data_IF_972552490620
#
_entry.id   IF_972552490620
#
_cell.length_a   1.000
_cell.length_b   1.000
_cell.length_c   1.000
_cell.angle_alpha   90.00
_cell.angle_beta   90.00
_cell.angle_gamma   90.00
#
_symmetry.space_group_name_H-M   'P 1'
#
loop_
_entity.id
_entity.type
_entity.pdbx_description
1 polymer ?
#
# COMPACT_ATOMS: atom_id res chain seq x y z
N UNK A 1 -44.18 8.86 -0.93
CA UNK A 1 -43.47 7.65 -1.83
C UNK A 1 -42.87 6.92 -1.50
N UNK A 2 -41.60 7.55 -0.74
CA UNK A 2 -40.36 6.40 0.00
C UNK A 2 -41.06 6.18 1.52
N UNK A 3 -41.40 7.49 2.15
CA UNK A 3 -41.95 6.74 3.56
C UNK A 3 -43.81 6.32 3.73
N UNK A 4 -44.54 6.30 2.59
CA UNK A 4 -45.75 5.19 2.74
C UNK A 4 -45.07 3.75 1.97
N UNK A 5 -44.44 3.60 1.25
CA UNK A 5 -43.58 2.43 1.28
C UNK A 5 -42.88 1.54 2.67
N UNK A 6 -42.48 2.66 2.94
CA UNK A 6 -41.36 1.94 4.71
C UNK A 6 -42.65 1.88 5.63
N UNK A 7 -44.03 2.74 5.23
CA UNK A 7 -44.89 2.44 6.23
C UNK A 7 -46.17 1.21 6.28
N UNK A 8 -46.10 0.97 5.20
CA UNK A 8 -46.62 -0.69 4.59
C UNK A 8 -45.99 -1.37 4.61
N UNK A 9 -44.74 -1.73 4.33
CA UNK A 9 -43.88 -2.50 4.45
C UNK A 9 -43.71 -2.98 6.05
N UNK A 10 -43.42 -2.06 7.14
CA UNK A 10 -43.25 -1.80 8.46
C UNK A 10 -44.44 -1.73 9.25
N UNK A 11 -45.57 -2.04 8.61
CA UNK A 11 -47.09 -1.79 9.13
C UNK A 11 -46.88 -2.25 11.28
N UNK A 12 -47.88 -2.37 11.93
CA UNK A 12 -47.89 -2.25 13.49
C UNK A 12 -47.58 -3.57 13.66
N UNK A 13 -47.04 -4.36 13.17
CA UNK A 13 -47.10 -5.97 13.75
C UNK A 13 -46.59 -5.77 14.56
N UNK A 14 -46.14 -6.64 15.69
CA UNK A 14 -45.56 -7.43 16.82
C UNK A 14 -43.86 -7.72 16.04
N UNK A 15 -43.82 -7.99 14.89
CA UNK A 15 -42.28 -8.07 14.40
C UNK A 15 -41.93 -6.92 13.94
N UNK A 16 -42.55 -5.93 13.52
CA UNK A 16 -42.01 -4.76 12.79
C UNK A 16 -41.76 -3.87 14.42
N UNK A 17 -42.37 -3.80 15.36
CA UNK A 17 -42.18 -3.53 16.40
C UNK A 17 -40.96 -3.95 17.14
N UNK A 18 -40.88 -5.16 17.34
CA UNK A 18 -39.63 -5.77 17.40
C UNK A 18 -38.52 -5.90 17.15
N UNK A 19 -38.17 -5.35 15.89
CA UNK A 19 -36.94 -5.38 14.95
C UNK A 19 -36.37 -3.77 15.38
N UNK A 20 -37.26 -2.49 15.56
CA UNK A 20 -37.38 -1.16 15.70
C UNK A 20 -36.79 -1.40 16.99
N UNK A 21 -36.98 -2.04 18.45
CA UNK A 21 -36.65 -1.82 18.89
C UNK A 21 -35.27 -2.45 19.50
N UNK A 22 -35.06 -3.57 18.38
CA UNK A 22 -33.42 -4.14 18.29
C UNK A 22 -32.86 -3.04 18.14
N UNK A 23 -33.19 -2.02 16.62
CA UNK A 23 -32.40 -1.24 16.19
C UNK A 23 -32.16 -0.28 16.93
N UNK A 24 -33.19 0.26 17.85
CA UNK A 24 -32.84 1.41 18.29
C UNK A 24 -32.28 0.85 20.04
N UNK A 25 -31.59 0.07 20.49
CA UNK A 25 -30.52 -0.68 20.76
C UNK A 25 -29.22 -0.80 20.57
N UNK A 26 -29.22 -1.88 19.61
CA UNK A 26 -27.71 -2.16 18.69
C UNK A 26 -27.51 -1.00 18.56
N UNK A 27 -27.87 -0.06 17.74
CA UNK A 27 -27.21 1.48 17.04
C UNK A 27 -26.57 2.00 18.40
N UNK A 28 -27.67 2.39 19.38
CA UNK A 28 -26.22 3.42 20.53
C UNK A 28 -25.38 2.26 21.32
N UNK A 29 -25.72 0.91 21.32
CA UNK A 29 -24.38 -0.19 21.93
C UNK A 29 -23.86 0.18 21.04
N UNK A 30 -23.26 0.15 19.71
CA UNK A 30 -22.35 -0.29 18.64
C UNK A 30 -21.97 1.01 18.77
N UNK A 31 -22.54 2.18 18.83
CA UNK A 31 -21.48 3.57 18.75
C UNK A 31 -20.88 3.56 20.26
N UNK A 32 -21.29 3.62 21.43
CA UNK A 32 -20.38 3.04 22.66
C UNK A 32 -19.71 1.68 22.63
N UNK A 33 -19.88 1.07 22.21
CA UNK A 33 -18.32 0.30 22.14
C UNK A 33 -17.39 0.76 21.24
N UNK A 34 -18.07 1.25 20.11
CA UNK A 34 -16.88 1.80 18.80
C UNK A 34 -15.96 2.98 19.69
N UNK A 35 -16.72 3.95 20.30
CA UNK A 35 -15.86 5.03 21.21
C UNK A 35 -15.22 4.48 22.27
N UNK A 36 -15.55 3.59 22.68
CA UNK A 36 -15.13 3.62 24.54
C UNK A 36 -14.28 2.38 24.96
N UNK A 37 -15.40 1.08 24.32
CA UNK A 37 -15.28 -0.33 24.62
C UNK A 37 -14.26 -0.84 23.83
N UNK A 38 -14.37 -0.57 22.34
CA UNK A 38 -13.42 -1.51 21.42
C UNK A 38 -11.66 -1.37 21.91
N UNK A 39 -11.48 -2.58 21.17
CA UNK A 39 -9.46 -2.32 21.23
C UNK A 39 -9.03 -1.23 21.00
N UNK A 40 -9.57 -0.58 19.67
CA UNK A 40 -8.75 0.28 19.05
C UNK A 40 -9.29 1.94 19.11
N UNK A 41 -10.68 2.06 20.43
CA UNK A 41 -10.88 2.95 21.04
C UNK A 41 -9.54 4.36 21.44
N UNK A 42 -8.26 3.56 22.00
CA UNK A 42 -7.40 4.83 22.58
C UNK A 42 -6.29 5.00 21.13
N UNK A 43 -6.46 4.98 20.27
CA UNK A 43 -5.87 5.22 18.75
C UNK A 43 -6.53 6.54 18.13
N UNK A 44 -5.87 7.59 17.66
CA UNK A 44 -6.04 8.54 17.14
C UNK A 44 -6.59 8.35 16.04
N UNK A 45 -8.15 8.89 15.87
CA UNK A 45 -8.93 8.97 14.67
C UNK A 45 -9.88 9.95 14.01
N UNK A 46 -10.16 10.01 13.41
CA UNK A 46 -11.36 11.21 12.63
C UNK A 46 -12.97 9.84 13.15
N UNK A 47 -14.55 10.92 13.97
CA UNK A 47 -15.06 10.02 14.53
C UNK A 47 -15.52 9.34 13.56
N UNK A 48 -15.75 9.69 12.23
CA UNK A 48 -16.59 8.57 11.40
C UNK A 48 -15.69 7.40 11.29
N UNK A 49 -14.38 7.43 11.44
CA UNK A 49 -13.85 6.06 10.96
C UNK A 49 -13.93 5.41 12.02
N UNK A 50 -13.98 5.26 13.36
CA UNK A 50 -14.67 4.75 14.50
C UNK A 50 -16.07 3.59 13.84
N UNK A 51 -16.75 4.14 13.02
CA UNK A 51 -18.08 3.83 13.22
C UNK A 51 -18.23 3.03 11.68
N UNK A 52 -17.57 2.96 10.14
CA UNK A 52 -17.87 2.43 9.26
C UNK A 52 -16.54 2.69 8.17
N UNK A 53 -16.21 2.05 7.40
CA UNK A 53 -15.45 1.64 6.28
C UNK A 53 -16.09 2.52 5.61
N UNK A 54 -17.12 3.74 5.19
CA UNK A 54 -17.61 4.02 4.15
C UNK A 54 -16.98 5.63 4.51
N UNK A 55 -16.25 5.90 5.23
CA UNK A 55 -15.37 6.97 4.93
C UNK A 55 -14.39 6.67 4.51
N UNK A 56 -13.47 5.80 4.13
CA UNK A 56 -12.41 5.13 3.68
C UNK A 56 -12.96 5.56 2.45
N UNK A 57 -13.65 4.63 2.14
CA UNK A 57 -14.39 4.27 0.64
C UNK A 57 -15.05 5.66 0.31
N UNK A 58 -15.78 6.71 0.63
CA UNK A 58 -16.00 7.69 0.29
C UNK A 58 -14.36 8.69 -0.16
N UNK A 59 -13.55 8.08 0.52
CA UNK A 59 -12.16 9.07 -0.26
C UNK A 59 -11.29 8.43 -1.18
N UNK A 60 -11.30 6.98 -1.21
CA UNK A 60 -11.41 6.13 -2.53
C UNK A 60 -11.95 6.09 -3.54
N UNK A 61 -13.25 6.75 -3.77
CA UNK A 61 -14.43 7.04 -4.76
C UNK A 61 -13.63 8.52 -5.07
N UNK A 62 -13.29 9.35 -4.95
CA UNK A 62 -12.31 10.69 -5.37
C UNK A 62 -11.21 10.53 -5.81
N UNK A 63 -10.66 9.15 -5.87
CA UNK A 63 -9.16 8.66 -6.56
C UNK A 63 -8.21 9.77 -5.37
N UNK A 64 -8.81 9.81 -4.38
CA UNK A 64 -8.00 10.53 -3.20
C UNK A 64 -7.03 10.28 -1.77
N UNK A 65 -6.97 8.61 -2.06
CA UNK A 65 -6.84 8.07 -0.64
C UNK A 65 -5.62 8.03 -0.53
N UNK A 66 -4.78 8.61 -1.02
CA UNK A 66 -2.94 8.55 -0.20
C UNK A 66 -2.82 10.01 -0.33
N UNK A 67 -3.46 11.30 -1.21
CA UNK A 67 -3.50 12.17 -0.37
C UNK A 67 -4.47 12.55 0.90
N UNK A 68 -5.54 11.64 0.88
CA UNK A 68 -6.37 11.77 2.81
C UNK A 68 -5.48 11.53 3.24
N UNK A 69 -4.55 9.89 3.25
CA UNK A 69 -3.95 9.04 4.30
C UNK A 69 -2.88 10.74 5.34
N UNK A 70 -2.31 11.53 3.85
CA UNK A 70 -1.30 12.35 3.92
C UNK A 70 -1.63 13.35 5.05
N UNK A 71 -2.88 13.44 4.83
CA UNK A 71 -3.18 14.79 5.08
C UNK A 71 -3.89 14.31 6.90
N UNK A 72 -4.33 13.35 6.57
CA UNK A 72 -4.76 12.29 8.48
C UNK A 72 -3.94 12.62 8.77
N UNK A 73 -2.53 11.48 8.93
CA UNK A 73 -1.34 11.77 9.50
C UNK A 73 -1.06 13.11 10.00
N UNK A 74 -0.90 13.95 9.30
CA UNK A 74 -0.48 14.93 9.43
C UNK A 74 -1.41 15.74 10.67
N UNK A 75 -2.78 15.68 10.88
CA UNK A 75 -3.15 15.89 11.51
C UNK A 75 -3.33 14.76 12.92
N UNK A 76 -3.72 13.38 13.03
CA UNK A 76 -3.87 12.95 14.14
C UNK A 76 -2.29 12.20 14.16
N UNK A 77 -0.94 12.47 13.32
CA UNK A 77 0.26 11.81 13.95
C UNK A 77 0.37 10.42 13.23
N UNK A 78 1.39 9.75 13.93
CA UNK A 78 1.83 8.61 13.45
C UNK A 78 0.87 7.46 13.18
N UNK A 79 0.18 7.38 14.00
CA UNK A 79 -0.95 6.04 13.87
C UNK A 79 -2.10 6.54 14.01
N UNK A 80 -3.05 6.54 12.71
CA UNK A 80 -4.58 6.33 13.08
C UNK A 80 -5.26 5.32 12.47
N UNK A 81 -6.58 5.78 13.39
CA UNK A 81 -7.69 4.38 12.73
C UNK A 81 -8.41 5.45 12.05
N UNK A 82 -8.54 4.36 10.65
CA UNK A 82 -9.19 4.36 9.33
C UNK A 82 -10.77 3.98 9.30
N UNK A 83 -10.36 2.68 10.37
CA UNK A 83 -12.11 1.94 10.31
C UNK A 83 -12.27 1.75 11.22
N UNK A 84 -13.40 0.54 11.37
CA UNK A 84 -13.25 0.42 12.87
C UNK A 84 -12.41 -1.07 13.23
N UNK A 85 -12.22 -1.80 12.33
CA UNK A 85 -11.15 -2.52 12.54
C UNK A 85 -9.86 -2.05 11.78
N UNK A 86 -9.65 -1.16 11.71
CA UNK A 86 -8.34 -0.74 10.84
C UNK A 86 -7.75 0.99 10.89
N UNK A 87 -6.60 -0.05 10.95
CA UNK A 87 -5.51 1.41 11.36
C UNK A 87 -4.67 1.71 10.37
N UNK A 88 -3.91 2.47 10.05
CA UNK A 88 -2.82 3.40 8.97
C UNK A 88 -1.81 4.17 9.90
N UNK A 89 -0.90 3.04 9.72
CA UNK A 89 0.67 3.44 10.39
C UNK A 89 1.73 4.14 9.73
N UNK A 90 2.21 5.52 9.73
CA UNK A 90 2.82 6.02 9.06
C UNK A 90 4.29 6.05 9.90
N UNK A 91 5.09 5.14 10.13
CA UNK A 91 6.37 4.97 10.63
C UNK A 91 6.52 3.44 10.15
N UNK A 92 8.56 4.36 9.46
CA UNK A 92 9.53 3.12 9.26
C UNK A 92 9.64 2.08 9.90
N UNK A 93 9.44 2.05 11.20
CA UNK A 93 9.35 0.64 12.22
C UNK A 93 8.83 0.13 11.85
N UNK A 94 7.09 0.15 11.37
CA UNK A 94 6.31 -0.68 10.91
C UNK A 94 6.38 -1.62 10.03
N UNK A 95 7.47 -1.02 9.04
CA UNK A 95 8.00 -1.71 7.88
C UNK A 95 8.17 -3.27 7.83
N UNK A 96 9.23 -3.54 9.24
CA UNK A 96 9.61 -4.96 9.55
C UNK A 96 8.37 -5.25 10.34
N UNK A 97 7.71 -5.53 11.52
CA UNK A 97 6.55 -5.66 11.75
C UNK A 97 5.40 -6.53 11.02
N UNK A 98 5.03 -5.41 9.80
CA UNK A 98 3.83 -5.62 9.10
C UNK A 98 4.36 -6.08 7.64
N UNK A 99 5.52 -6.43 6.78
CA UNK A 99 5.81 -6.42 5.63
C UNK A 99 7.01 -7.97 6.07
N UNK A 100 7.97 -7.63 7.03
CA UNK A 100 8.70 -8.81 7.02
C UNK A 100 8.71 -9.78 7.50
N UNK A 101 9.47 -10.96 7.03
CA UNK A 101 9.40 -12.73 6.82
C UNK A 101 9.10 -13.00 7.98
N UNK A 102 9.10 -12.73 9.07
CA UNK A 102 8.59 -13.09 10.52
C UNK A 102 7.15 -12.61 11.17
N UNK A 103 6.39 -11.35 10.07
CA UNK A 103 5.45 -10.38 10.27
C UNK A 103 4.53 -11.51 11.11
N UNK A 104 3.97 -11.19 12.18
CA UNK A 104 2.57 -12.06 12.59
C UNK A 104 1.32 -11.34 12.36
N UNK A 105 1.25 -11.65 11.21
CA UNK A 105 0.13 -11.36 9.91
C UNK A 105 -0.02 -11.22 8.65
N UNK A 106 -1.02 -11.37 7.99
CA UNK A 106 -1.81 -12.35 6.68
C UNK A 106 -2.06 -11.31 5.86
N UNK A 107 -1.94 -11.35 4.81
CA UNK A 107 -2.95 -10.61 3.66
C UNK A 107 -4.14 -10.47 4.09
N UNK A 108 -4.96 -9.18 3.96
CA UNK A 108 -6.07 -9.33 4.34
C UNK A 108 -7.03 -9.79 3.09
N UNK A 109 -8.28 -9.78 3.95
CA UNK A 109 -9.41 -10.21 2.80
C UNK A 109 -9.76 -9.56 1.21
N UNK A 110 -8.85 -8.03 1.11
CA UNK A 110 -8.94 -6.64 0.37
C UNK A 110 -8.30 -7.73 -0.95
N UNK A 111 -7.41 -8.61 -0.81
CA UNK A 111 -6.88 -9.38 -1.83
C UNK A 111 -7.52 -10.29 -2.68
N UNK A 112 -8.94 -11.04 -2.11
CA UNK A 112 -9.51 -11.94 -2.53
C UNK A 112 -10.41 -11.49 -3.61
N UNK A 113 -10.48 -9.84 -3.28
CA UNK A 113 -11.34 -9.66 -4.22
C UNK A 113 -10.67 -8.97 -5.87
N UNK A 114 -9.54 -9.60 -5.83
CA UNK A 114 -8.79 -9.45 -6.93
C UNK A 114 -8.88 -10.78 -7.97
N UNK A 115 -9.27 -10.98 -9.17
CA UNK A 115 -9.35 -11.90 -9.93
C UNK A 115 -8.14 -12.89 -10.68
N UNK A 116 -8.27 -14.29 -10.79
CA UNK A 116 -7.13 -14.80 -10.99
C UNK A 116 -6.21 -15.83 -10.31
N UNK A 117 -5.63 -16.61 -10.94
CA UNK A 117 -4.57 -17.59 -10.21
C UNK A 117 -3.47 -16.45 -9.67
N UNK A 118 -2.63 -16.24 -8.94
CA UNK A 118 -1.71 -15.28 -8.58
C UNK A 118 -1.37 -15.38 -7.55
N UNK A 119 0.38 -15.10 -7.12
CA UNK A 119 0.59 -14.68 -5.78
C UNK A 119 0.37 -13.62 -4.89
N UNK A 120 0.00 -12.29 -5.61
CA UNK A 120 -0.10 -11.40 -5.46
C UNK A 120 -1.83 -11.82 -4.49
N UNK A 121 -2.34 -12.15 -4.73
CA UNK A 121 -3.83 -12.10 -4.41
C UNK A 121 -3.90 -13.30 -2.90
N UNK A 122 -3.11 -14.47 -3.21
CA UNK A 122 -3.11 -15.19 -2.32
C UNK A 122 -2.63 -14.75 -0.94
N UNK A 123 -4.10 -15.47 -0.06
CA UNK A 123 -3.67 -14.76 1.27
C UNK A 123 -3.17 -15.89 2.41
N UNK A 124 -3.18 -17.29 2.19
CA UNK A 124 -3.02 -18.46 2.71
C UNK A 124 -1.18 -18.48 2.86
N UNK A 125 -0.58 -17.90 3.88
CA UNK A 125 1.17 -18.39 3.75
C UNK A 125 0.91 -19.18 3.52
N UNK A 126 0.66 -20.50 3.59
CA UNK A 126 1.49 -21.72 2.91
C UNK A 126 1.49 -22.28 1.55
N UNK A 127 -0.06 -21.76 0.96
CA UNK A 127 -0.08 -21.51 -0.28
C UNK A 127 0.68 -20.33 -0.70
N UNK A 128 0.82 -19.61 -0.60
CA UNK A 128 1.63 -18.26 -1.38
C UNK A 128 2.93 -18.60 -1.32
N UNK A 129 3.41 -19.63 0.28
CA UNK A 129 4.86 -19.91 -0.17
C UNK A 129 5.20 -20.69 -1.43
N UNK A 130 4.51 -21.36 -1.21
CA UNK A 130 4.08 -22.93 -2.79
C UNK A 130 4.13 -21.94 -4.16
N UNK A 131 3.10 -21.14 -4.53
CA UNK A 131 3.19 -20.31 -5.25
C UNK A 131 4.52 -19.60 -5.86
N UNK A 132 4.92 -18.49 -5.00
CA UNK A 132 6.30 -17.95 -4.80
C UNK A 132 7.52 -18.92 -5.08
N UNK A 133 7.49 -20.03 -4.85
CA UNK A 133 8.50 -20.76 -4.87
C UNK A 133 8.35 -21.14 -6.50
N UNK A 134 7.24 -21.47 -7.63
CA UNK A 134 7.48 -21.88 -8.41
C UNK A 134 7.45 -20.68 -9.49
N UNK A 135 6.96 -19.26 -9.04
CA UNK A 135 6.74 -17.76 -9.42
C UNK A 135 8.79 -17.46 -9.47
N UNK A 136 9.21 -17.41 -8.53
CA UNK A 136 10.91 -17.32 -8.31
C UNK A 136 11.48 -17.53 -9.44
N UNK A 137 11.41 -19.00 -9.60
CA UNK A 137 12.19 -19.88 -11.23
C UNK A 137 12.16 -19.05 -12.42
N UNK A 138 10.94 -18.33 -12.61
CA UNK A 138 10.76 -17.54 -13.75
C UNK A 138 11.30 -16.58 -13.49
N UNK A 139 11.65 -15.82 -12.66
CA UNK A 139 12.62 -14.53 -12.15
C UNK A 139 14.17 -14.84 -11.88
N UNK A 140 14.50 -16.26 -12.36
CA UNK A 140 15.93 -16.33 -11.86
C UNK A 140 16.82 -15.46 -13.00
N UNK A 141 17.98 -15.00 -12.49
CA UNK A 141 18.95 -14.35 -13.21
C UNK A 141 18.93 -14.93 -14.88
N UNK A 142 18.84 -16.30 -14.79
CA UNK A 142 19.64 -17.05 -16.05
C UNK A 142 17.97 -16.59 -16.84
N UNK A 143 16.88 -17.24 -16.37
CA UNK A 143 15.65 -16.75 -17.09
C UNK A 143 15.25 -15.51 -17.46
N UNK A 144 16.07 -14.62 -16.75
CA UNK A 144 16.05 -12.91 -17.44
C UNK A 144 16.79 -12.69 -18.26
N UNK A 145 18.07 -13.36 -18.02
CA UNK A 145 18.96 -13.23 -19.13
C UNK A 145 18.56 -14.18 -21.01
N UNK A 146 17.87 -15.29 -20.62
CA UNK A 146 16.94 -15.75 -21.87
C UNK A 146 15.77 -14.98 -22.26
N UNK A 147 15.71 -14.11 -21.60
CA UNK A 147 13.80 -13.30 -22.21
C UNK A 147 14.20 -12.23 -22.85
N UNK A 148 15.85 -11.72 -22.82
CA UNK A 148 16.00 -10.18 -23.10
C UNK A 148 16.31 -10.30 -24.56
N UNK A 149 16.54 -11.31 -25.32
CA UNK A 149 16.58 -11.10 -27.22
C UNK A 149 14.92 -11.19 -27.67
N UNK A 150 14.24 -11.11 -26.56
CA UNK A 150 12.48 -11.39 -26.95
C UNK A 150 12.37 -10.04 -26.54
N UNK A 151 12.55 -9.67 -25.38
CA UNK A 151 11.81 -8.17 -25.56
C UNK A 151 12.90 -6.96 -26.05
N UNK A 152 13.70 -7.32 -26.25
CA UNK A 152 14.51 -6.77 -27.25
C UNK A 152 13.79 -6.61 -28.49
N UNK A 153 13.70 -8.16 -29.33
CA UNK A 153 13.21 -7.52 -30.69
C UNK A 153 11.23 -7.42 -30.77
N UNK A 154 10.54 -7.60 -29.50
CA UNK A 154 8.94 -7.32 -29.80
C UNK A 154 8.87 -5.41 -29.33
N UNK A 155 9.67 -4.98 -28.72
CA UNK A 155 9.33 -3.60 -28.45
C UNK A 155 10.94 -2.36 -29.23
N UNK A 156 12.01 -3.08 -29.27
CA UNK A 156 13.16 -1.78 -30.11
C UNK A 156 12.52 -1.60 -31.17
N UNK A 157 11.95 -2.18 -32.18
CA UNK A 157 11.50 -1.76 -33.84
C UNK A 157 10.85 -0.41 -33.94
N UNK A 158 10.41 -0.42 -32.86
CA UNK A 158 9.55 0.99 -32.71
C UNK A 158 9.90 1.77 -32.18
N UNK A 159 10.25 1.70 -30.66
CA UNK A 159 10.87 2.70 -29.80
C UNK A 159 12.01 2.93 -30.33
N UNK A 160 12.96 2.17 -30.86
CA UNK A 160 14.03 2.21 -31.16
C UNK A 160 14.56 3.25 -32.80
N UNK A 161 13.84 2.63 -33.41
CA UNK A 161 13.54 3.80 -34.60
C UNK A 161 12.78 5.66 -33.97
N UNK A 162 12.74 5.98 -33.04
CA UNK A 162 12.39 6.91 -32.16
C UNK A 162 13.67 7.72 -31.89
N UNK A 163 14.66 6.77 -31.15
CA UNK A 163 15.29 6.70 -29.80
C UNK A 163 16.80 6.84 -31.19
N UNK A 164 17.03 6.13 -32.11
CA UNK A 164 18.35 5.90 -32.83
C UNK A 164 18.09 7.17 -33.69
N UNK A 165 17.60 7.97 -34.26
CA UNK A 165 17.47 8.87 -34.22
C UNK A 165 18.13 9.89 -34.19
N UNK A 166 18.55 10.08 -32.40
CA UNK A 166 18.57 11.11 -31.69
C UNK A 166 20.09 10.55 -30.82
N UNK A 167 20.30 8.92 -30.93
CA UNK A 167 21.45 8.98 -30.46
C UNK A 167 22.60 7.45 -31.27
N UNK A 168 23.49 7.49 -31.74
CA UNK A 168 24.22 6.42 -32.94
C UNK A 168 24.16 5.23 -32.75
N UNK A 169 24.57 4.31 -31.22
CA UNK A 169 24.80 3.07 -31.34
C UNK A 169 24.37 2.30 -30.15
N UNK A 170 23.73 1.25 -30.55
CA UNK A 170 22.65 0.66 -29.39
C UNK A 170 22.88 -0.59 -28.81
N UNK A 171 24.37 -1.30 -29.75
CA UNK A 171 24.37 -2.40 -29.52
C UNK A 171 24.94 -2.74 -28.31
N UNK A 172 25.38 -1.72 -27.48
CA UNK A 172 26.05 -1.95 -26.08
C UNK A 172 24.89 -1.65 -24.68
N UNK A 173 23.64 -1.38 -24.79
CA UNK A 173 22.65 -1.36 -24.31
C UNK A 173 22.23 -3.23 -23.51
N UNK A 174 22.48 -3.38 -22.93
CA UNK A 174 22.66 -4.56 -22.99
C UNK A 174 22.32 -4.84 -21.21
N UNK A 175 21.43 -5.93 -20.53
CA UNK A 175 21.11 -6.34 -19.35
C UNK A 175 22.20 -6.94 -18.91
N UNK A 176 23.09 -5.93 -17.82
CA UNK A 176 24.43 -7.28 -17.15
C UNK A 176 25.21 -6.27 -16.11
N UNK A 177 26.55 -6.20 -15.83
CA UNK A 177 26.90 -5.67 -15.10
C UNK A 177 26.75 -4.31 -15.23
N UNK A 178 27.11 -3.65 -16.48
CA UNK A 178 27.55 -2.48 -16.86
C UNK A 178 26.68 -1.35 -16.62
N UNK A 179 25.26 -2.20 -16.69
CA UNK A 179 23.65 -1.19 -16.59
C UNK A 179 23.65 -1.11 -15.41
N UNK A 180 23.99 -2.03 -14.72
CA UNK A 180 23.92 -1.93 -13.22
C UNK A 180 24.76 -1.23 -12.63
N UNK A 181 25.70 -0.49 -13.15
CA UNK A 181 26.73 0.14 -13.08
C UNK A 181 26.18 1.76 -13.36
N UNK A 182 25.37 2.02 -13.68
CA UNK A 182 24.87 3.28 -14.07
C UNK A 182 23.85 3.84 -12.59
N UNK A 183 24.96 4.03 -11.95
CA UNK A 183 24.20 4.80 -9.81
C UNK A 183 23.35 5.52 -10.56
N UNK A 184 23.86 6.85 -11.45
CA UNK A 184 22.58 8.10 -11.66
C UNK A 184 21.47 7.47 -12.28
N UNK A 185 21.54 6.61 -13.42
CA UNK A 185 19.71 6.19 -14.09
C UNK A 185 19.29 5.66 -12.76
N UNK A 186 19.86 4.23 -11.92
CA UNK A 186 19.68 3.81 -10.86
C UNK A 186 18.93 4.77 -9.47
N UNK A 187 19.56 5.60 -9.25
CA UNK A 187 19.16 7.24 -8.58
C UNK A 187 17.36 7.72 -9.42
N UNK A 188 17.86 7.61 -10.31
CA UNK A 188 16.82 8.31 -11.21
C UNK A 188 15.57 7.42 -11.03
N UNK A 189 15.58 5.92 -10.97
CA UNK A 189 14.51 5.47 -11.30
C UNK A 189 13.94 5.04 -9.60
N UNK A 190 14.75 4.80 -8.89
CA UNK A 190 14.28 5.32 -7.42
C UNK A 190 13.91 5.95 -6.60
N UNK A 191 14.31 7.35 -7.19
CA UNK A 191 13.34 8.72 -6.63
C UNK A 191 12.29 8.52 -7.64
N UNK A 192 12.05 8.01 -8.48
CA UNK A 192 10.64 8.26 -10.07
C UNK A 192 9.72 7.23 -8.51
N UNK A 193 10.35 6.28 -8.47
CA UNK A 193 9.67 4.97 -7.32
C UNK A 193 8.75 5.85 -5.97
N UNK A 194 9.90 7.09 -5.37
CA UNK A 194 9.83 7.59 -4.34
C UNK A 194 8.49 8.58 -4.60
N UNK A 195 8.92 9.45 -5.39
CA UNK A 195 7.97 10.23 -5.52
C UNK A 195 6.48 10.14 -6.19
N UNK A 196 6.38 9.05 -6.48
CA UNK A 196 5.58 8.24 -7.40
C UNK A 196 5.09 6.60 -7.52
N UNK A 197 5.12 6.37 -6.44
CA UNK A 197 4.88 5.25 -6.17
C UNK A 197 3.78 4.09 -6.70
N UNK A 198 4.20 3.29 -7.58
CA UNK A 198 3.06 2.31 -8.02
C UNK A 198 1.93 1.81 -7.31
N UNK A 199 2.21 1.42 -5.87
CA UNK A 199 1.01 1.20 -5.13
C UNK A 199 1.22 2.47 -3.86
N UNK A 200 0.59 4.29 -4.08
CA UNK A 200 0.62 4.84 -3.27
C UNK A 200 -0.37 4.63 -1.88
N UNK A 201 -0.73 4.09 -1.75
CA UNK A 201 -1.83 3.47 -0.45
C UNK A 201 -1.24 2.14 0.15
N UNK A 202 -1.74 2.20 1.44
CA UNK A 202 -1.18 0.96 2.57
C UNK A 202 -1.81 -0.50 1.77
N UNK A 203 -0.60 -1.42 2.04
CA UNK A 203 -1.04 -2.81 1.62
C UNK A 203 -1.87 -3.48 2.69
N UNK A 204 -2.65 -3.97 2.63
CA UNK A 204 -3.60 -4.45 3.87
C UNK A 204 -2.63 -5.64 4.51
N UNK A 205 -2.70 -5.35 5.62
CA UNK A 205 -2.11 -6.66 6.33
C UNK A 205 -3.41 -7.01 7.88
N UNK A 206 -3.59 -8.51 7.68
CA UNK A 206 -4.71 -8.56 8.94
C UNK A 206 -3.52 -9.42 10.00
N UNK A 207 -4.00 -8.32 11.21
CA UNK A 207 -3.01 -9.07 12.39
C UNK A 207 -3.62 -10.21 12.88
N UNK A 208 -2.67 -11.63 13.08
CA UNK A 208 -3.20 -12.93 13.49
C UNK A 208 -3.09 -12.74 15.28
N UNK A 209 -3.25 -13.81 15.65
CA UNK A 209 -3.27 -14.36 17.08
C UNK A 209 -2.15 -14.20 17.91
N UNK A 210 -2.50 -13.66 18.79
CA UNK A 210 -0.91 -12.93 19.62
C UNK A 210 -0.55 -11.48 19.32
N UNK A 211 -0.74 -10.83 18.72
CA UNK A 211 -1.44 -9.62 18.16
C UNK A 211 0.23 -9.31 17.57
N UNK A 212 0.23 -7.55 17.68
CA UNK A 212 1.56 -6.93 16.74
C UNK A 212 1.69 -5.97 17.41
N UNK A 213 3.18 -5.48 18.26
CA UNK A 213 3.92 -4.51 18.61
C UNK A 213 4.72 -3.79 17.30
N UNK A 214 4.07 -2.17 17.51
CA UNK A 214 4.54 -1.12 16.68
C UNK A 214 5.18 0.02 17.49
N UNK A 215 6.05 0.08 18.05
CA UNK A 215 6.60 0.81 18.86
C UNK A 215 5.74 1.16 20.10
N UNK A 216 5.28 2.27 20.43
CA UNK A 216 4.54 2.12 21.47
C UNK A 216 3.04 1.05 21.85
N UNK A 217 2.67 1.30 20.33
CA UNK A 217 1.19 0.52 20.36
C UNK A 217 1.03 -0.63 19.98
N UNK A 218 0.65 -1.47 21.10
CA UNK A 218 0.13 -3.31 20.81
C UNK A 218 -1.21 -2.92 20.10
N UNK A 219 -1.18 -3.64 19.09
CA UNK A 219 -2.23 -3.59 17.94
C UNK A 219 -3.15 -5.05 18.22
N UNK A 220 -4.35 -5.58 18.34
CA UNK A 220 -5.05 -6.46 18.79
C UNK A 220 -5.00 -7.32 17.58
N UNK A 221 -4.91 -8.88 17.55
CA UNK A 221 -5.29 -9.42 16.30
C UNK A 221 -6.85 -9.31 16.02
N UNK A 222 -7.33 -9.78 14.33
CA UNK A 222 -7.98 -9.11 13.54
C UNK A 222 -8.29 -8.07 12.59
N UNK A 223 -7.17 -7.04 13.72
CA UNK A 223 -7.26 -5.54 12.86
C UNK A 223 -6.28 -5.67 11.60
N UNK A 224 -6.89 -4.69 11.31
CA UNK A 224 -5.74 -4.65 9.55
C UNK A 224 -5.31 -3.33 9.34
N UNK A 225 -4.14 -3.80 9.29
CA UNK A 225 -2.99 -2.51 8.74
C UNK A 225 -2.22 -2.48 8.14
N UNK A 226 -1.91 -1.21 7.77
CA UNK A 226 -0.86 -0.94 6.36
C UNK A 226 0.19 0.06 6.58
N UNK A 227 0.98 0.55 6.04
CA UNK A 227 1.78 1.22 6.06
C UNK A 227 1.66 2.25 4.64
N UNK A 228 1.31 3.36 4.59
CA UNK A 228 0.89 4.10 3.40
C UNK A 228 2.08 4.33 2.50
N UNK A 229 2.53 4.16 1.35
CA UNK A 229 4.04 4.04 0.82
C UNK A 229 4.09 6.14 0.40
N UNK A 230 2.97 6.47 -0.39
CA UNK A 230 3.18 7.78 -0.25
C UNK A 230 2.83 8.48 0.45
N UNK A 231 2.33 8.88 1.60
CA UNK A 231 2.99 9.43 3.01
C UNK A 231 4.29 9.36 3.38
N UNK A 232 4.55 8.29 3.31
CA UNK A 232 6.02 7.33 4.17
C UNK A 232 7.11 8.30 3.49
N UNK A 233 6.45 8.18 2.05
CA UNK A 233 7.97 8.41 1.20
C UNK A 233 8.24 10.35 1.10
N UNK A 234 6.91 10.90 1.56
CA UNK A 234 6.58 12.49 1.60
C UNK A 234 7.07 12.93 2.92
N UNK A 235 7.63 12.30 3.77
CA UNK A 235 7.28 12.57 5.18
C UNK A 235 8.98 13.36 4.99
N UNK A 236 9.18 14.57 5.76
CA UNK A 236 10.19 15.35 6.33
C UNK A 236 10.96 14.98 7.22
N UNK A 237 10.51 13.82 7.91
CA UNK A 237 11.36 12.92 8.93
C UNK A 237 12.45 12.12 8.09
N UNK A 238 11.50 11.31 7.18
CA UNK A 238 12.36 10.56 6.39
C UNK A 238 13.48 11.00 5.35
N UNK A 239 12.92 12.20 4.61
CA UNK A 239 13.69 12.30 3.34
C UNK A 239 13.36 14.17 3.69
N UNK A 240 14.51 14.92 3.17
CA UNK A 240 15.14 16.46 3.08
C UNK A 240 14.03 16.76 1.64
N UNK A 241 13.32 18.26 2.13
CA UNK A 241 12.43 18.49 0.60
C UNK A 241 11.81 17.46 -0.26
N UNK A 242 10.58 16.69 0.61
CA UNK A 242 10.49 15.59 0.17
C UNK A 242 9.62 15.58 -1.44
N UNK A 243 9.42 16.92 -1.76
CA UNK A 243 8.39 16.69 -2.44
C UNK A 243 9.18 17.62 -4.03
N UNK A 244 10.36 17.64 -3.96
CA UNK A 244 11.87 17.89 -5.07
C UNK A 244 12.17 16.91 -5.31
N UNK A 245 12.21 15.95 -6.85
CA UNK A 245 12.85 15.42 -7.24
C UNK A 245 14.40 15.67 -7.36
N UNK A 246 14.85 14.80 -6.57
CA UNK A 246 16.26 14.69 -6.60
C UNK A 246 17.30 13.13 -6.29
N UNK A 247 17.32 13.07 -7.48
CA UNK A 247 18.42 11.36 -7.56
C UNK A 247 19.64 11.53 -6.55
N UNK A 248 20.03 12.52 -6.18
CA UNK A 248 21.98 12.48 -5.73
C UNK A 248 21.01 11.61 -4.11
N UNK A 249 19.82 12.24 -3.70
CA UNK A 249 19.75 11.27 -2.56
C UNK A 249 20.20 9.41 -2.65
N UNK A 250 20.06 8.95 -3.47
CA UNK A 250 20.53 7.53 -3.68
C UNK A 250 21.94 7.25 -4.26
N UNK A 251 22.57 8.11 -4.43
CA UNK A 251 24.12 7.82 -4.88
C UNK A 251 24.93 8.23 -3.50
N UNK A 252 25.75 7.10 -3.11
CA UNK A 252 26.70 6.49 -2.11
C UNK A 252 27.43 8.16 -2.50
N UNK A 253 28.05 8.89 -0.84
CA UNK A 253 29.29 9.20 -0.94
C UNK A 253 30.48 8.69 -1.45
N UNK A 254 31.17 8.77 -2.91
CA UNK A 254 32.36 8.32 -3.93
C UNK A 254 31.54 7.19 -4.70
N UNK A 255 29.86 6.38 -4.58
CA UNK A 255 29.75 5.78 -5.83
C UNK A 255 29.42 6.41 -6.90
N UNK A 256 29.91 7.92 -7.33
CA UNK A 256 30.29 8.24 -8.84
C UNK A 256 30.72 6.45 -9.26
N UNK A 257 29.62 6.25 -10.39
CA UNK A 257 29.32 5.24 -11.61
C UNK A 257 30.69 5.77 -12.42
N UNK A 258 31.42 4.47 -12.32
CA UNK A 258 32.80 5.11 -13.76
C UNK A 258 32.16 5.37 -14.88
N UNK A 259 31.10 5.18 -15.06
CA UNK A 259 30.32 5.99 -16.71
C UNK A 259 29.48 6.87 -16.95
N UNK A 260 29.27 7.19 -15.19
CA UNK A 260 27.98 8.14 -15.15
C UNK A 260 28.37 10.00 -15.83
N UNK A 261 29.73 9.85 -16.14
CA UNK A 261 29.92 11.46 -16.25
C UNK A 261 29.77 12.45 -15.60
N UNK A 262 30.37 14.01 -15.46
CA UNK A 262 30.52 14.56 -14.65
C UNK A 262 28.92 14.70 -14.34
N UNK A 263 28.68 14.98 -12.96
CA UNK A 263 27.22 15.46 -12.57
C UNK A 263 26.86 17.14 -12.91
N UNK A 264 25.84 17.04 -13.34
CA UNK A 264 25.52 18.55 -13.93
C UNK A 264 25.10 19.38 -12.48
N UNK A 265 25.88 20.88 -12.66
CA UNK A 265 25.72 21.71 -11.28
C UNK A 265 24.28 21.71 -11.29
#
# INVERSE_FOLDING_TARGET
>A
MLGEAIFALLGPSPLSSFLILILFVAIPGYFVYQTWLHPLAAYPDPFLAKLTNFYTLLHAIRAGRYEYLYRLHQRHGRVVRIGPQRLSILDAEAMGPIYGFQANVKKSNFYEEFHGISTFNEIDPNKHARKRRVLSHAFSDQALHGMEPHILSAILTRLTTAIRTAFPTLVDIVAGPRLMQLSYLRACIEESMRLCPPAPSDLPREVLPGGLQVGKWHIPAGTVVGVPAYPLHHSEEYFDRPFVYDPSRWLLRGSEGLLDGPTPL
#
